data_IF_180883676148
#
_entry.id   IF_180883676148
#
_cell.length_a   1.000
_cell.length_b   1.000
_cell.length_c   1.000
_cell.angle_alpha   90.00
_cell.angle_beta   90.00
_cell.angle_gamma   90.00
#
_symmetry.space_group_name_H-M   'P 1'
#
loop_
_entity.id
_entity.type
_entity.pdbx_description
1 polymer ?
#
# COMPACT_ATOMS: atom_id res chain seq x y z
N UNK A 1 4.66 -20.10 1.60
CA UNK A 1 3.81 -21.21 2.05
C UNK A 1 3.21 -21.29 3.07
N UNK A 2 2.31 -21.62 3.20
CA UNK A 2 1.28 -21.28 4.64
C UNK A 2 1.91 -22.31 5.99
N UNK A 3 2.22 -23.47 5.29
CA UNK A 3 2.50 -24.50 5.95
C UNK A 3 3.38 -25.34 5.28
N UNK A 4 4.67 -26.47 6.37
CA UNK A 4 4.90 -26.92 5.54
C UNK A 4 4.96 -28.15 5.38
N UNK A 5 3.68 -28.60 6.18
CA UNK A 5 3.05 -29.90 6.26
C UNK A 5 1.52 -30.03 5.30
N UNK A 6 1.27 -29.07 5.15
CA UNK A 6 -0.04 -28.55 4.19
C UNK A 6 -0.19 -28.41 2.86
N UNK A 7 -0.51 -28.97 1.71
CA UNK A 7 -0.31 -28.29 0.11
C UNK A 7 -1.27 -27.13 0.23
N UNK A 8 -1.21 -26.00 -0.50
CA UNK A 8 -2.16 -24.68 -0.70
C UNK A 8 -2.04 -24.75 -1.89
N UNK A 9 -3.36 -24.54 -2.34
CA UNK A 9 -4.25 -24.00 -4.35
C UNK A 9 -3.56 -22.64 -3.95
N UNK A 10 -2.84 -21.88 -4.95
CA UNK A 10 -3.18 -20.52 -5.14
C UNK A 10 -3.82 -20.42 -6.34
N UNK A 11 -5.08 -19.86 -6.02
CA UNK A 11 -5.84 -19.44 -7.40
C UNK A 11 -6.24 -18.16 -7.73
N UNK A 12 -5.74 -16.95 -6.63
CA UNK A 12 -5.02 -15.71 -7.48
C UNK A 12 -4.18 -15.36 -6.77
N UNK A 13 -3.71 -14.11 -7.97
CA UNK A 13 -2.35 -13.29 -7.29
C UNK A 13 -2.54 -11.84 -7.35
N UNK A 14 -2.33 -10.99 -6.54
CA UNK A 14 -2.45 -9.89 -6.66
C UNK A 14 -1.96 -8.70 -7.59
N UNK A 15 -1.85 -8.22 -8.19
CA UNK A 15 -1.38 -6.94 -9.40
C UNK A 15 -0.15 -6.15 -8.52
N UNK A 16 0.29 -5.51 -9.04
CA UNK A 16 1.44 -4.45 -8.79
C UNK A 16 1.00 -2.80 -9.24
N UNK A 17 1.00 -1.86 -8.91
CA UNK A 17 1.09 -0.78 -9.64
C UNK A 17 1.99 0.23 -8.58
N UNK A 18 2.97 0.92 -8.85
CA UNK A 18 4.17 1.55 -8.22
C UNK A 18 4.60 2.64 -8.73
N UNK A 19 4.76 4.32 -7.23
CA UNK A 19 4.56 5.15 -7.45
C UNK A 19 6.10 5.88 -7.29
N UNK A 20 6.17 6.84 -7.82
CA UNK A 20 6.77 8.24 -6.76
C UNK A 20 6.24 9.07 -6.78
N UNK A 21 6.30 9.84 -5.31
CA UNK A 21 5.29 11.15 -4.83
C UNK A 21 6.86 11.95 -4.86
N UNK A 22 7.09 13.28 -5.69
CA UNK A 22 7.52 13.96 -4.81
C UNK A 22 7.21 15.54 -4.64
N UNK A 23 7.95 15.81 -3.83
CA UNK A 23 7.32 17.43 -3.19
C UNK A 23 7.91 18.47 -2.76
N UNK A 24 7.68 19.56 -3.49
CA UNK A 24 8.88 20.91 -3.95
C UNK A 24 8.56 22.07 -3.41
N UNK A 25 9.46 22.37 -2.51
CA UNK A 25 8.80 23.71 -1.39
C UNK A 25 9.68 25.19 -1.91
N UNK A 26 10.96 25.48 -1.26
CA UNK A 26 12.01 26.36 -1.88
C UNK A 26 12.67 25.47 -3.43
N UNK A 27 13.45 26.50 -4.02
CA UNK A 27 14.41 26.31 -5.41
C UNK A 27 15.80 25.91 -4.64
N UNK A 28 16.07 25.48 -3.54
CA UNK A 28 17.16 25.24 -3.01
C UNK A 28 16.66 24.55 -1.67
N UNK A 29 17.74 24.45 -0.78
CA UNK A 29 18.20 24.09 0.50
C UNK A 29 17.91 25.31 1.07
N UNK A 30 17.51 25.48 2.34
CA UNK A 30 16.92 26.69 3.27
C UNK A 30 17.87 26.61 4.68
N UNK A 31 18.33 27.47 5.32
CA UNK A 31 19.04 27.64 6.58
C UNK A 31 17.56 27.57 7.33
N UNK A 32 17.29 25.92 7.91
CA UNK A 32 16.26 26.10 8.73
C UNK A 32 16.03 26.76 9.99
N UNK A 33 16.48 27.41 10.56
CA UNK A 33 16.69 28.78 11.82
C UNK A 33 16.35 30.12 11.18
N UNK A 34 16.43 30.25 10.04
CA UNK A 34 16.32 31.18 9.05
C UNK A 34 14.36 31.44 8.68
N UNK A 35 14.51 30.52 8.29
CA UNK A 35 12.75 30.09 7.43
C UNK A 35 12.31 28.58 8.02
N UNK A 36 12.39 28.30 9.06
CA UNK A 36 11.74 27.72 9.77
C UNK A 36 10.01 28.19 10.36
N UNK A 37 9.13 27.60 10.11
CA UNK A 37 7.79 28.64 10.45
C UNK A 37 7.30 29.16 9.43
N UNK A 38 8.45 29.49 8.08
CA UNK A 38 7.59 30.75 7.37
C UNK A 38 7.83 29.90 6.01
N UNK A 39 9.04 29.30 5.83
CA UNK A 39 8.80 28.03 4.21
C UNK A 39 8.23 26.95 4.80
N UNK A 40 7.03 26.00 4.32
CA UNK A 40 6.30 25.11 4.20
C UNK A 40 7.49 24.44 4.12
N UNK A 41 7.97 23.21 4.98
CA UNK A 41 9.02 22.37 5.21
C UNK A 41 8.27 20.78 3.91
N UNK A 42 9.21 21.00 2.72
CA UNK A 42 8.58 19.31 1.96
C UNK A 42 8.01 18.08 3.01
N UNK A 43 8.91 18.23 3.82
CA UNK A 43 9.40 16.83 4.18
C UNK A 43 8.02 16.81 5.61
N UNK A 44 7.90 17.95 5.86
CA UNK A 44 6.59 17.90 7.01
C UNK A 44 5.50 17.35 5.58
N UNK A 45 4.97 18.50 4.90
CA UNK A 45 3.93 18.24 3.58
C UNK A 45 3.95 16.89 3.26
N UNK A 46 5.22 16.27 2.71
CA UNK A 46 5.00 14.70 2.74
C UNK A 46 4.68 13.56 3.64
N UNK A 47 5.14 13.41 4.78
CA UNK A 47 4.28 12.90 5.82
C UNK A 47 3.28 13.14 6.26
N UNK A 48 2.64 14.60 6.37
CA UNK A 48 1.15 14.64 6.80
C UNK A 48 0.18 14.08 5.17
N UNK A 49 1.11 14.28 4.31
CA UNK A 49 0.21 13.83 3.06
C UNK A 49 0.21 12.02 2.95
N UNK A 50 1.14 11.51 3.33
CA UNK A 50 1.26 10.07 3.29
C UNK A 50 0.54 9.56 4.93
N UNK A 51 0.52 10.73 6.20
CA UNK A 51 -0.42 9.87 7.18
C UNK A 51 -1.66 9.95 6.51
N UNK A 52 -2.10 10.91 5.69
CA UNK A 52 -3.18 11.08 5.79
C UNK A 52 -3.84 9.71 4.45
N UNK A 53 -2.93 9.33 3.85
CA UNK A 53 -3.40 8.33 2.75
C UNK A 53 -3.90 6.89 3.29
N UNK A 54 -4.03 6.75 5.11
CA UNK A 54 -4.69 5.36 5.46
C UNK A 54 -5.59 6.45 6.94
N UNK A 55 -6.66 5.85 7.24
CA UNK A 55 -7.32 5.81 8.67
C UNK A 55 -6.45 5.15 9.39
N UNK A 56 -7.26 5.40 11.52
CA UNK A 56 -7.17 5.07 12.21
C UNK A 56 -6.61 3.12 12.01
N UNK A 57 -8.00 3.29 11.69
CA UNK A 57 -8.12 0.85 11.50
C UNK A 57 -7.21 0.94 10.59
N UNK A 58 -6.71 1.39 9.30
CA UNK A 58 -5.58 1.47 8.63
C UNK A 58 -6.38 0.54 7.34
N UNK A 59 -7.60 1.00 6.99
CA UNK A 59 -7.72 1.44 5.92
C UNK A 59 -7.16 2.70 4.84
N UNK A 60 -7.23 2.40 3.63
CA UNK A 60 -6.79 3.33 2.74
C UNK A 60 -7.49 4.44 2.28
N UNK A 61 -7.54 5.73 2.30
CA UNK A 61 -8.72 6.47 2.41
C UNK A 61 -8.47 7.07 0.87
N UNK A 62 -7.68 6.53 -0.08
CA UNK A 62 -8.02 7.51 -1.82
C UNK A 62 -9.30 7.05 -1.85
N UNK A 63 -9.97 8.15 -2.50
CA UNK A 63 -11.11 7.96 -2.95
C UNK A 63 -11.66 6.82 -4.24
N UNK A 64 -12.24 6.34 -4.18
CA UNK A 64 -13.15 5.22 -5.06
C UNK A 64 -11.80 3.90 -4.52
N UNK A 65 -10.76 4.15 -4.01
CA UNK A 65 -10.01 2.68 -3.74
C UNK A 65 -10.98 1.64 -3.50
N UNK A 66 -11.61 1.08 -2.75
CA UNK A 66 -12.38 -0.22 -2.59
C UNK A 66 -13.63 -0.44 -3.49
N UNK A 67 -14.34 0.50 -4.43
CA UNK A 67 -15.27 0.35 -5.05
C UNK A 67 -14.96 -0.70 -6.34
N UNK A 68 -14.31 -1.09 -6.42
CA UNK A 68 -14.12 -2.14 -7.48
C UNK A 68 -13.46 -3.48 -6.60
N UNK A 69 -13.35 -3.87 -5.26
CA UNK A 69 -13.35 -4.85 -4.60
C UNK A 69 -14.23 -5.78 -4.73
N UNK A 70 -14.03 -6.60 -5.18
CA UNK A 70 -14.86 -7.90 -4.79
C UNK A 70 -15.12 -8.14 -3.23
N UNK A 71 -16.19 -8.49 -3.02
CA UNK A 71 -16.65 -8.89 -1.83
C UNK A 71 -16.75 -10.68 -1.87
N UNK A 72 -15.80 -11.05 -0.91
CA UNK A 72 -15.74 -12.51 -0.23
C UNK A 72 -17.06 -13.29 -0.52
N UNK A 73 -17.63 -14.08 -0.66
CA UNK A 73 -18.91 -15.20 -0.87
C UNK A 73 -18.08 -15.75 0.43
N UNK A 74 -19.29 -16.50 1.58
CA UNK A 74 -19.68 -17.20 2.63
C UNK A 74 -18.52 -18.06 2.93
N UNK A 75 -18.48 -19.21 1.59
CA UNK A 75 -18.02 -20.63 1.12
C UNK A 75 -15.85 -19.77 1.15
N UNK A 76 -16.08 -18.95 0.76
CA UNK A 76 -14.82 -18.38 -0.09
C UNK A 76 -13.86 -17.91 1.54
N UNK A 77 -14.50 -16.97 2.89
CA UNK A 77 -14.46 -16.27 3.66
C UNK A 77 -14.07 -17.85 4.61
N UNK A 78 -14.95 -18.96 4.86
CA UNK A 78 -14.97 -20.23 5.57
C UNK A 78 -13.57 -20.84 5.60
N UNK A 79 -12.97 -20.86 4.03
CA UNK A 79 -11.85 -21.50 3.03
C UNK A 79 -10.52 -20.72 3.46
N UNK A 80 -11.00 -19.83 3.48
CA UNK A 80 -9.41 -18.47 4.08
C UNK A 80 -9.22 -18.84 5.07
N UNK A 81 -10.65 -18.84 6.10
CA UNK A 81 -10.49 -18.79 7.79
C UNK A 81 -9.83 -20.64 8.18
N UNK A 82 -9.67 -21.20 7.35
CA UNK A 82 -9.27 -22.63 7.73
C UNK A 82 -8.06 -22.46 7.95
N UNK A 83 -7.18 -21.77 7.13
CA UNK A 83 -5.58 -21.54 7.50
C UNK A 83 -4.97 -21.11 8.39
N UNK A 84 -5.98 -20.50 9.20
CA UNK A 84 -4.86 -19.98 10.32
C UNK A 84 -4.31 -19.57 10.78
N UNK A 85 -3.70 -18.66 9.85
CA UNK A 85 -2.13 -17.89 9.76
C UNK A 85 -1.88 -17.00 10.66
N UNK A 86 -2.40 -16.74 11.64
CA UNK A 86 -2.40 -15.29 12.26
C UNK A 86 -0.68 -15.65 13.38
N UNK A 87 -0.84 -16.41 13.89
CA UNK A 87 0.09 -16.89 15.27
C UNK A 87 2.21 -17.14 14.36
N UNK A 88 1.23 -17.65 12.95
CA UNK A 88 2.54 -18.26 12.13
C UNK A 88 3.06 -16.69 11.51
N UNK A 89 2.31 -16.01 11.11
CA UNK A 89 2.64 -14.28 10.80
C UNK A 89 3.54 -13.86 11.88
N UNK A 90 2.88 -13.42 13.00
CA UNK A 90 3.72 -12.54 14.10
C UNK A 90 5.09 -13.08 14.08
N UNK A 91 5.17 -14.66 14.34
CA UNK A 91 6.73 -15.24 14.47
C UNK A 91 7.35 -14.71 13.22
N UNK A 92 6.86 -15.00 12.19
CA UNK A 92 7.56 -14.90 10.89
C UNK A 92 8.21 -13.46 10.83
N UNK A 93 7.23 -12.31 10.89
CA UNK A 93 7.44 -10.81 10.35
C UNK A 93 8.05 -10.32 12.01
N UNK A 94 8.60 -11.05 13.08
CA UNK A 94 9.27 -10.69 14.44
C UNK A 94 8.18 -9.44 14.91
N UNK A 95 7.03 -9.84 14.58
CA UNK A 95 6.16 -8.48 15.09
C UNK A 95 5.38 -8.80 16.53
N UNK A 96 5.20 -8.08 16.96
CA UNK A 96 3.98 -8.20 18.58
C UNK A 96 2.18 -8.36 17.98
N UNK A 97 2.33 -7.96 17.31
CA UNK A 97 0.25 -7.44 17.00
C UNK A 97 0.87 -7.44 15.27
N UNK A 98 -0.31 -7.92 14.55
CA UNK A 98 -0.58 -8.02 12.86
C UNK A 98 -1.31 -6.17 13.28
N UNK A 99 -1.44 -5.88 12.12
CA UNK A 99 -2.07 -4.51 12.04
C UNK A 99 -3.11 -4.53 10.40
N UNK A 100 -4.02 -3.41 10.89
CA UNK A 100 -4.49 -3.35 9.10
C UNK A 100 -6.18 -3.51 8.69
N UNK A 101 -7.11 -3.71 8.39
CA UNK A 101 -8.48 -3.62 8.51
C UNK A 101 -8.93 -4.35 9.18
N UNK A 102 -9.55 -4.50 10.33
CA UNK A 102 -10.21 -4.88 11.26
C UNK A 102 -10.63 -6.03 10.78
N UNK A 103 -11.88 -5.87 9.74
CA UNK A 103 -13.11 -6.91 9.38
C UNK A 103 -12.94 -7.85 8.53
N UNK A 104 -11.13 -7.88 8.35
CA UNK A 104 -10.90 -8.87 7.58
C UNK A 104 -9.39 -9.93 8.59
N UNK A 105 -9.69 -11.01 8.34
CA UNK A 105 -8.54 -11.58 9.15
C UNK A 105 -7.22 -11.47 8.25
N UNK A 106 -6.03 -11.78 9.22
CA UNK A 106 -4.92 -11.85 8.25
C UNK A 106 -4.54 -12.50 7.12
N UNK A 107 -5.55 -13.87 6.94
CA UNK A 107 -5.43 -14.30 5.54
C UNK A 107 -6.26 -13.70 4.39
N UNK A 108 -7.38 -13.26 4.94
CA UNK A 108 -7.97 -12.22 3.78
C UNK A 108 -7.15 -11.01 3.25
N UNK A 109 -6.84 -10.51 4.22
CA UNK A 109 -5.65 -9.25 4.03
C UNK A 109 -4.41 -9.27 3.22
N UNK A 110 -3.98 -10.74 3.25
CA UNK A 110 -3.14 -11.12 2.57
C UNK A 110 -3.06 -11.02 1.00
N UNK A 111 -4.33 -11.88 0.88
CA UNK A 111 -5.05 -12.07 -0.58
C UNK A 111 -5.61 -11.71 -1.53
N UNK A 112 -6.83 -11.46 -0.61
CA UNK A 112 -7.82 -10.68 -1.35
C UNK A 112 -7.92 -9.63 -0.81
N UNK A 113 -7.43 -8.70 -0.21
CA UNK A 113 -7.76 -7.09 0.21
C UNK A 113 -6.37 -6.61 -0.85
N UNK A 114 -6.44 -5.19 -1.43
CA UNK A 114 -5.74 -4.61 -1.99
C UNK A 114 -4.40 -3.73 -0.63
N UNK A 115 -3.60 -3.42 -0.89
CA UNK A 115 -2.43 -2.36 -0.34
C UNK A 115 -1.97 -1.09 -1.39
N UNK A 116 -1.40 -0.59 0.21
CA UNK A 116 -0.72 0.80 -0.10
C UNK A 116 -0.05 0.89 0.45
N UNK A 117 1.27 0.67 0.45
CA UNK A 117 2.44 0.80 0.66
C UNK A 117 3.82 1.39 1.18
N UNK A 118 4.86 1.76 1.98
CA UNK A 118 5.68 3.11 1.67
C UNK A 118 6.87 2.39 1.56
N UNK A 119 7.20 2.08 0.89
CA UNK A 119 8.37 1.10 0.35
C UNK A 119 10.04 2.24 0.38
N UNK A 120 9.79 3.58 0.39
CA UNK A 120 10.74 4.33 0.47
C UNK A 120 10.49 5.94 0.99
N UNK A 121 11.36 6.57 1.86
CA UNK A 121 11.00 7.79 2.03
C UNK A 121 12.88 8.62 1.97
N UNK A 122 12.43 9.55 1.30
CA UNK A 122 13.32 10.75 1.48
C UNK A 122 13.62 12.05 1.45
N UNK A 123 14.34 12.74 2.45
CA UNK A 123 14.21 14.14 2.42
C UNK A 123 15.68 14.89 3.53
N UNK A 124 15.97 15.88 3.06
CA UNK A 124 16.75 16.29 3.46
C UNK A 124 18.23 15.84 3.98
N UNK A 125 18.79 16.18 5.23
CA UNK A 125 20.08 15.28 5.68
C UNK A 125 19.76 13.89 6.02
N UNK A 126 20.24 12.92 6.10
CA UNK A 126 20.12 11.52 6.43
C UNK A 126 21.37 10.75 6.70
N UNK A 127 22.52 12.03 6.54
CA UNK A 127 23.82 11.29 6.87
C UNK A 127 24.07 11.65 8.52
N UNK A 128 25.37 11.10 8.96
CA UNK A 128 25.52 11.33 10.34
C UNK A 128 25.79 12.69 11.10
N UNK A 129 25.47 12.61 12.21
CA UNK A 129 25.25 13.88 13.12
C UNK A 129 24.31 14.84 12.31
N UNK A 130 23.89 16.16 12.95
CA UNK A 130 23.39 16.84 12.76
C UNK A 130 23.27 18.43 11.78
N UNK A 131 22.44 18.57 10.58
CA UNK A 131 22.32 19.23 9.97
C UNK A 131 20.57 20.22 10.35
N UNK A 132 21.37 22.07 10.00
CA UNK A 132 19.93 22.77 10.48
C UNK A 132 19.43 23.26 9.20
N UNK A 133 19.39 22.19 8.02
CA UNK A 133 18.53 22.63 6.77
C UNK A 133 17.15 22.35 6.83
N UNK A 134 16.43 23.02 5.62
CA UNK A 134 15.26 22.89 5.20
C UNK A 134 15.44 22.07 4.19
N UNK A 135 15.13 21.06 4.06
CA UNK A 135 15.56 20.48 2.29
C UNK A 135 14.48 21.32 1.28
N UNK A 136 14.86 21.13 0.06
CA UNK A 136 14.14 22.13 -1.55
C UNK A 136 12.81 20.68 -1.67
N UNK A 137 13.68 19.55 -1.36
CA UNK A 137 12.09 18.67 -1.80
C UNK A 137 12.13 17.32 -0.88
N UNK A 138 11.52 16.98 -0.83
CA UNK A 138 11.16 15.07 -0.21
C UNK A 138 10.47 14.27 -1.50
N UNK A 139 10.45 12.98 -0.85
CA UNK A 139 10.08 11.86 -2.09
C UNK A 139 9.63 10.40 -1.34
N UNK A 140 8.33 10.00 -1.57
CA UNK A 140 8.16 8.70 -1.29
C UNK A 140 7.50 7.20 -2.48
N UNK A 141 8.37 6.75 -2.60
CA UNK A 141 7.72 5.21 -3.37
C UNK A 141 6.73 4.64 -3.04
N UNK A 142 6.18 4.74 -3.36
CA UNK A 142 4.44 3.81 -2.97
C UNK A 142 4.14 3.10 -3.86
N UNK A 143 3.99 1.70 -3.30
CA UNK A 143 3.44 0.68 -4.05
C UNK A 143 1.57 0.26 -3.46
N UNK A 144 0.97 -0.19 -4.38
CA UNK A 144 0.01 -1.07 -4.74
C UNK A 144 -0.23 -2.09 -5.08
N UNK A 145 -0.89 -3.02 -3.49
CA UNK A 145 -1.50 -4.60 -4.66
C UNK A 145 -2.74 -3.97 -4.87
N UNK A 146 -2.91 -4.85 -6.36
CA UNK A 146 -3.89 -4.87 -6.73
C UNK A 146 -4.83 -6.08 -6.39
N UNK A 147 -6.13 -5.70 -7.02
CA UNK A 147 -7.19 -7.65 -6.53
C UNK A 147 -7.65 -7.17 -7.77
N UNK A 148 -8.63 -8.06 -8.21
CA UNK A 148 -9.13 -8.30 -9.24
C UNK A 148 -10.41 -7.32 -10.19
N UNK A 149 -10.25 -6.54 -11.05
CA UNK A 149 -11.27 -5.53 -11.22
C UNK A 149 -10.21 -4.27 -10.92
N UNK A 150 -9.32 -4.34 -10.40
CA UNK A 150 -8.77 -2.80 -10.00
C UNK A 150 -7.22 -2.66 -11.34
N UNK A 151 -7.42 -1.52 -11.63
CA UNK A 151 -6.46 -1.31 -12.98
C UNK A 151 -5.47 -0.39 -12.14
N UNK A 152 -3.56 -0.25 -12.68
CA UNK A 152 -2.87 1.11 -12.09
C UNK A 152 -3.14 2.25 -12.54
N UNK A 153 -3.94 2.06 -13.71
CA UNK A 153 -4.37 3.85 -14.28
C UNK A 153 -5.28 4.62 -13.37
N UNK A 154 -6.29 3.46 -12.70
CA UNK A 154 -7.54 4.08 -11.80
C UNK A 154 -6.73 4.17 -10.67
N UNK A 155 -5.87 3.67 -9.92
CA UNK A 155 -5.33 3.88 -8.82
C UNK A 155 -4.32 4.86 -9.14
N UNK A 156 -3.62 5.15 -9.86
CA UNK A 156 -2.99 6.86 -10.42
C UNK A 156 -4.31 7.77 -10.53
N UNK A 157 -5.06 7.49 -10.77
CA UNK A 157 -6.22 8.83 -10.91
C UNK A 157 -6.55 9.18 -9.31
N UNK A 158 -6.50 8.09 -8.80
CA UNK A 158 -7.38 7.96 -7.09
C UNK A 158 -6.42 8.60 -6.49
N UNK A 159 -4.96 8.23 -6.52
CA UNK A 159 -3.94 9.21 -5.86
C UNK A 159 -3.73 11.10 -6.06
N UNK A 160 -4.08 10.53 -7.84
CA UNK A 160 -4.05 12.16 -8.27
C UNK A 160 -5.16 12.91 -7.62
N UNK A 161 -6.38 12.51 -7.37
CA UNK A 161 -7.61 12.92 -6.81
C UNK A 161 -7.25 13.50 -5.66
N UNK A 162 -6.75 12.39 -4.49
CA UNK A 162 -6.22 12.85 -3.12
C UNK A 162 -5.22 13.52 -2.77
N UNK A 163 -4.47 14.06 -3.69
CA UNK A 163 -3.10 14.55 -3.50
C UNK A 163 -3.68 16.01 -4.11
N UNK A 164 -4.82 16.35 -5.01
CA UNK A 164 -5.31 17.74 -5.43
C UNK A 164 -6.42 18.52 -4.52
N UNK A 165 -6.46 17.29 -3.89
CA UNK A 165 -7.70 17.64 -2.55
C UNK A 165 -6.79 17.80 -1.40
N UNK A 166 -5.38 17.70 -0.90
CA UNK A 166 -4.90 17.08 0.55
C UNK A 166 -4.10 18.13 0.42
N UNK A 167 -3.18 18.22 -0.66
CA UNK A 167 -1.42 18.96 -0.71
C UNK A 167 -1.84 20.71 -0.43
N UNK A 168 -1.47 21.32 0.13
CA UNK A 168 -1.33 22.23 0.86
C UNK A 168 -0.60 23.17 -0.72
N UNK A 169 -1.38 24.57 -1.03
CA UNK A 169 -0.38 25.16 -2.39
C UNK A 169 0.66 25.83 -1.93
N UNK A 170 1.09 25.60 -0.47
CA UNK A 170 2.27 25.97 -0.20
C UNK A 170 3.40 25.12 -1.10
N UNK A 171 2.92 23.79 -1.74
CA UNK A 171 4.31 22.73 -2.61
C UNK A 171 3.57 22.91 -3.49
N UNK A 172 4.61 22.45 -4.44
CA UNK A 172 3.64 21.50 -5.77
C UNK A 172 4.63 20.33 -5.76
N UNK A 173 3.71 19.38 -6.13
CA UNK A 173 4.24 17.75 -6.30
C UNK A 173 4.20 17.29 -7.34
N UNK A 174 4.60 15.98 -7.98
CA UNK A 174 4.43 15.58 -9.27
C UNK A 174 4.21 13.85 -8.65
N UNK A 175 3.66 13.53 -9.14
CA UNK A 175 3.93 11.93 -9.31
C UNK A 175 3.90 11.12 -10.43
N UNK A 176 4.56 10.40 -10.61
CA UNK A 176 5.01 9.38 -11.46
C UNK A 176 4.67 7.29 -11.25
N UNK A 177 4.46 7.20 -12.38
CA UNK A 177 4.60 5.53 -12.51
C UNK A 177 6.06 5.02 -12.67
N UNK A 178 6.53 3.85 -11.65
CA UNK A 178 7.53 3.87 -11.65
C UNK A 178 8.33 2.46 -12.45
N UNK A 179 7.25 1.43 -13.03
CA UNK A 179 7.21 0.40 -13.28
C UNK A 179 6.03 0.15 -13.89
N UNK A 180 6.31 -1.13 -15.38
CA UNK A 180 4.62 -0.90 -15.61
C UNK A 180 4.60 -1.96 -14.74
N UNK A 181 2.92 -1.59 -14.67
CA UNK A 181 2.28 -2.20 -13.62
C UNK A 181 1.73 -3.77 -14.04
N UNK A 182 1.45 -4.37 -13.52
CA UNK A 182 0.70 -5.90 -13.91
C UNK A 182 -0.77 -5.98 -12.75
N UNK A 183 -1.51 -6.74 -13.40
CA UNK A 183 -3.00 -7.11 -13.53
C UNK A 183 -3.39 -7.77 -12.47
N UNK A 184 -3.90 -8.20 -11.01
CA UNK A 184 -4.00 -9.19 -10.66
C UNK A 184 -4.63 -10.23 -11.76
N UNK A 185 -4.01 -11.79 -11.19
CA UNK A 185 -4.59 -12.98 -11.75
C UNK A 185 -5.65 -13.68 -11.00
N UNK A 186 -7.30 -14.28 -11.57
CA UNK A 186 -7.80 -14.61 -10.54
C UNK A 186 -8.26 -16.14 -11.53
N UNK A 187 -8.45 -17.14 -10.58
CA UNK A 187 -9.05 -18.56 -11.68
C UNK A 187 -10.41 -18.60 -11.07
N UNK A 188 -11.02 -19.07 -11.92
CA UNK A 188 -12.61 -19.48 -10.93
C UNK A 188 -12.79 -21.00 -10.22
N UNK A 189 -12.74 -20.75 -9.28
CA UNK A 189 -12.73 -21.45 -7.80
C UNK A 189 -13.64 -23.01 -8.32
N UNK A 190 -14.47 -22.83 -9.53
CA UNK A 190 -15.59 -23.80 -9.59
C UNK A 190 -15.09 -24.51 -11.07
N UNK A 191 -14.26 -23.82 -11.19
CA UNK A 191 -14.23 -24.68 -12.87
C UNK A 191 -13.34 -25.97 -12.56
N UNK A 192 -13.55 -26.98 -13.72
CA UNK A 192 -13.28 -28.29 -13.44
C UNK A 192 -11.51 -28.70 -13.33
N UNK A 193 -10.84 -27.54 -13.19
CA UNK A 193 -9.40 -27.67 -12.98
C UNK A 193 -9.36 -27.49 -12.21
N UNK A 194 -9.88 -26.23 -11.31
CA UNK A 194 -9.54 -26.39 -10.06
C UNK A 194 -10.37 -26.96 -8.75
N UNK A 195 -11.12 -27.84 -9.31
CA UNK A 195 -11.88 -28.85 -8.45
C UNK A 195 -10.95 -30.09 -8.66
N UNK A 196 -10.64 -30.42 -9.46
CA UNK A 196 -9.57 -31.61 -9.88
C UNK A 196 -8.61 -31.46 -8.84
N UNK A 197 -7.59 -30.06 -9.22
CA UNK A 197 -6.69 -30.08 -7.98
C UNK A 197 -7.04 -29.87 -6.46
N UNK A 198 -8.11 -29.66 -6.13
CA UNK A 198 -8.58 -29.81 -4.59
C UNK A 198 -8.92 -31.03 -4.27
N UNK A 199 -9.40 -32.23 -4.80
CA UNK A 199 -9.91 -33.53 -4.64
C UNK A 199 -8.32 -34.53 -4.77
N UNK A 200 -7.52 -33.95 -5.23
CA UNK A 200 -6.05 -34.19 -5.59
C UNK A 200 -5.25 -34.26 -3.99
N UNK A 201 -5.78 -33.44 -3.36
CA UNK A 201 -5.19 -32.53 -1.87
C UNK A 201 -5.39 -33.66 -0.72
N UNK A 202 -6.92 -34.16 -0.89
CA UNK A 202 -7.66 -35.84 -0.30
C UNK A 202 -7.01 -37.00 -0.27
#
# INVERSE_FOLDING_TARGET
MLSATQPTIVYALRGLAYFELRVYGPKQDLHSGIYGGVVHNPAQALAELIAGMHDAGGRVTLPGFYDKVRELDAEERAELARLSTEKTLVTRAGVSKLWGEQEFTPTERLGARPTLEINGLYSGFVGAGAKTVLPAYAMAKISTRLVPDQESTEIKSQLEAYLKANAPDTIRWELKEVTDSSNASISDRNSRWVQAMMQAQE
#
